data_IF_313449122222
#
_entry.id   IF_313449122222
#
_cell.length_a   1.000
_cell.length_b   1.000
_cell.length_c   1.000
_cell.angle_alpha   90.00
_cell.angle_beta   90.00
_cell.angle_gamma   90.00
#
_symmetry.space_group_name_H-M   'P 1'
#
loop_
_entity.id
_entity.type
_entity.pdbx_description
1 polymer ?
#
# COMPACT_ATOMS: atom_id res chain seq x y z
N UNK A 1 -4.35 -2.43 20.78
CA UNK A 1 -4.56 -3.92 19.71
C UNK A 1 -3.43 -2.86 18.69
N UNK A 2 -2.76 -3.91 18.10
CA UNK A 2 -1.76 -3.69 17.22
C UNK A 2 -2.16 -4.39 15.31
N UNK A 3 -2.40 -3.53 14.80
CA UNK A 3 -2.91 -3.84 12.98
C UNK A 3 -1.28 -3.79 11.94
N UNK A 4 -1.10 -5.17 11.80
CA UNK A 4 -0.26 -4.92 10.49
C UNK A 4 -1.12 -5.50 9.11
N UNK A 5 -0.48 -4.50 7.92
CA UNK A 5 -0.99 -4.88 6.73
C UNK A 5 -0.64 -4.56 5.73
N UNK A 6 -0.06 -5.08 4.68
CA UNK A 6 0.40 -5.01 3.28
C UNK A 6 -0.76 -3.92 2.47
N UNK A 7 -0.84 -3.89 0.69
CA UNK A 7 -1.81 -3.57 0.07
C UNK A 7 -0.97 -3.37 -1.07
N UNK A 8 -1.00 -4.65 -1.60
CA UNK A 8 -0.47 -4.81 -2.97
C UNK A 8 -1.26 -4.79 -3.67
N UNK A 9 -2.83 -4.34 -3.45
CA UNK A 9 -3.29 -4.03 -4.87
C UNK A 9 -3.77 -2.37 -4.83
N UNK A 10 -3.33 -1.81 -3.40
CA UNK A 10 -3.40 -0.42 -3.87
C UNK A 10 -1.64 -0.11 -4.43
N UNK A 11 -1.12 -0.69 -4.27
CA UNK A 11 0.19 -0.73 -5.20
C UNK A 11 -0.12 -0.95 -6.72
N UNK A 12 -0.64 -1.72 -6.89
CA UNK A 12 -0.78 -2.50 -8.38
C UNK A 12 -1.70 -1.77 -9.30
N UNK A 13 -2.67 -0.50 -8.28
CA UNK A 13 -3.15 -0.01 -8.88
C UNK A 13 -2.83 1.36 -9.54
N UNK A 14 -1.96 1.95 -8.08
CA UNK A 14 -1.02 2.86 -8.70
C UNK A 14 -0.11 2.92 -9.63
N UNK A 15 0.61 1.95 -9.50
CA UNK A 15 1.55 1.21 -10.84
C UNK A 15 0.92 1.04 -12.05
N UNK A 16 -0.24 0.89 -12.34
CA UNK A 16 -1.14 0.77 -13.42
C UNK A 16 -1.54 2.16 -13.66
N UNK A 17 -2.06 2.86 -12.82
CA UNK A 17 -2.70 4.89 -13.53
C UNK A 17 -0.86 5.50 -14.10
N UNK A 18 0.39 5.21 -13.31
CA UNK A 18 1.89 5.62 -13.43
C UNK A 18 2.17 4.93 -14.75
N UNK A 19 2.02 3.71 -15.47
CA UNK A 19 1.70 2.56 -16.64
C UNK A 19 3.17 2.63 -16.57
N UNK A 20 3.43 2.00 -15.29
CA UNK A 20 4.95 1.13 -15.20
C UNK A 20 4.62 0.22 -14.51
N UNK A 21 5.75 -1.06 -15.06
CA UNK A 21 5.74 -2.64 -15.28
C UNK A 21 5.46 -3.02 -13.84
N UNK A 22 4.73 -4.16 -13.12
CA UNK A 22 4.38 -4.96 -12.19
C UNK A 22 4.78 -6.62 -12.93
N UNK A 23 5.94 -7.15 -11.89
CA UNK A 23 6.61 -7.91 -12.33
C UNK A 23 5.96 -8.89 -10.81
N UNK A 24 5.99 -10.22 -10.66
CA UNK A 24 5.49 -11.40 -9.63
C UNK A 24 6.26 -12.10 -10.24
N UNK A 25 7.58 -13.13 -8.77
CA UNK A 25 8.02 -14.15 -9.02
C UNK A 25 7.77 -14.66 -7.91
N UNK A 26 6.97 -15.86 -8.46
CA UNK A 26 6.71 -16.98 -7.22
C UNK A 26 5.91 -16.28 -6.07
N UNK A 27 4.87 -15.31 -6.53
CA UNK A 27 4.06 -15.19 -5.72
C UNK A 27 4.45 -13.26 -5.13
N UNK A 28 6.04 -13.57 -5.05
CA UNK A 28 6.43 -12.07 -4.75
C UNK A 28 6.79 -11.16 -5.67
N UNK A 29 6.14 -9.56 -5.40
CA UNK A 29 6.79 -8.54 -6.35
C UNK A 29 7.85 -8.74 -6.19
N UNK A 30 8.38 -8.23 -7.29
CA UNK A 30 9.75 -8.04 -8.06
C UNK A 30 9.70 -6.24 -8.10
N UNK A 31 10.45 -5.92 -6.80
CA UNK A 31 10.72 -4.09 -6.74
C UNK A 31 11.68 -3.50 -7.13
N UNK A 32 12.22 -3.23 -8.26
CA UNK A 32 13.15 -2.11 -8.80
C UNK A 32 13.04 -1.20 -7.55
N UNK A 33 14.72 -1.05 -7.59
CA UNK A 33 15.16 0.45 -6.43
C UNK A 33 14.44 1.59 -6.70
N UNK A 34 14.17 1.95 -8.26
CA UNK A 34 13.46 3.16 -8.45
C UNK A 34 12.48 3.39 -7.87
N UNK A 35 11.00 2.16 -7.78
CA UNK A 35 9.96 2.03 -7.47
C UNK A 35 9.81 1.90 -6.03
N UNK A 36 10.64 1.72 -5.24
CA UNK A 36 11.02 1.93 -3.46
C UNK A 36 9.61 2.96 -3.34
N UNK A 37 10.49 3.96 -3.19
CA UNK A 37 9.77 5.48 -2.85
C UNK A 37 8.34 5.78 -3.15
N UNK A 38 7.95 5.27 -4.20
CA UNK A 38 6.06 5.31 -5.11
C UNK A 38 5.86 4.24 -4.31
N UNK A 39 6.40 2.88 -3.60
CA UNK A 39 5.32 1.93 -3.21
C UNK A 39 5.76 2.26 -1.76
N UNK A 40 6.53 2.42 -1.54
CA UNK A 40 6.13 2.80 0.19
C UNK A 40 5.38 4.44 0.60
N UNK A 41 5.38 5.10 -0.56
CA UNK A 41 4.15 5.77 -0.70
C UNK A 41 2.70 5.29 -0.40
N UNK A 42 2.70 4.60 -1.26
CA UNK A 42 1.12 3.96 -1.14
C UNK A 42 0.88 2.78 0.05
N UNK A 43 1.48 2.55 0.50
CA UNK A 43 1.66 1.75 1.60
C UNK A 43 1.42 2.36 3.11
N UNK A 44 2.46 3.53 3.04
CA UNK A 44 3.06 4.34 4.46
C UNK A 44 2.05 5.38 4.26
N UNK A 45 1.75 6.13 3.05
CA UNK A 45 0.76 7.05 3.00
C UNK A 45 -0.64 6.22 2.80
N UNK A 46 -0.80 6.29 1.17
CA UNK A 46 -2.95 6.14 1.47
C UNK A 46 -3.29 4.64 2.18
N UNK A 47 -2.62 3.76 1.83
CA UNK A 47 -2.95 2.65 2.34
C UNK A 47 -3.30 2.71 4.19
N UNK A 48 -1.92 2.93 4.73
CA UNK A 48 -1.93 3.20 6.35
C UNK A 48 -2.96 4.04 6.93
N UNK A 49 -3.03 5.10 5.86
CA UNK A 49 -4.10 6.71 6.71
C UNK A 49 -5.28 6.23 6.24
N UNK A 50 -5.46 5.30 5.76
CA UNK A 50 -6.87 5.30 5.27
C UNK A 50 -7.86 3.88 6.42
N UNK A 51 -6.65 3.21 6.47
CA UNK A 51 -6.51 2.61 7.63
C UNK A 51 -6.85 2.98 9.00
N UNK A 52 -5.91 3.79 9.04
CA UNK A 52 -6.04 4.67 10.41
C UNK A 52 -7.56 5.30 10.73
N UNK A 53 -7.46 6.02 9.80
CA UNK A 53 -8.62 6.72 9.54
C UNK A 53 -9.95 5.91 10.46
N UNK A 54 -10.28 4.71 9.31
CA UNK A 54 -11.18 3.78 10.30
C UNK A 54 -11.26 2.91 10.80
N UNK A 55 -9.99 2.68 12.03
CA UNK A 55 -9.60 2.26 12.77
C UNK A 55 -10.27 3.44 14.05
N UNK A 56 -9.68 4.84 13.62
CA UNK A 56 -10.18 5.98 14.71
C UNK A 56 -11.62 5.70 14.88
N UNK A 57 -12.29 6.24 13.57
CA UNK A 57 -13.87 6.79 13.27
C UNK A 57 -14.99 5.07 14.13
N UNK A 58 -14.25 3.57 14.17
CA UNK A 58 -14.79 2.41 14.57
C UNK A 58 -14.40 2.64 16.43
N UNK A 59 -13.13 2.47 16.29
CA UNK A 59 -12.57 2.30 18.02
C UNK A 59 -13.14 3.45 18.96
N UNK A 60 -13.11 4.76 18.50
CA UNK A 60 -13.49 6.25 19.50
C UNK A 60 -14.73 7.21 18.36
N UNK A 61 -15.54 6.21 18.41
CA UNK A 61 -16.95 7.12 18.04
C UNK A 61 -16.25 8.42 18.76
N UNK A 62 -16.95 9.54 18.13
CA UNK A 62 -16.57 10.72 18.66
C UNK A 62 -18.17 10.90 20.12
#
# INVERSE_FOLDING_TARGET
>A
MIIVHGGGCVVDELMKQLNLPVQKKNGLRVTPAEQIDIITGALAGTANKTLLAWAKNMVFPR
#
